data_IF_587878676437
#
_entry.id   IF_587878676437
#
_cell.length_a   1.000
_cell.length_b   1.000
_cell.length_c   1.000
_cell.angle_alpha   90.00
_cell.angle_beta   90.00
_cell.angle_gamma   90.00
#
_symmetry.space_group_name_H-M   'P 1'
#
loop_
_entity.id
_entity.type
_entity.pdbx_description
1 polymer ?
#
# COMPACT_ATOMS: atom_id res chain seq x y z
N UNK A 1 -13.77 -21.40 14.18
CA UNK A 1 -12.41 -20.91 14.10
C UNK A 1 -11.17 -21.80 14.43
N UNK A 2 -10.06 -21.85 13.57
CA UNK A 2 -9.42 -22.59 13.45
C UNK A 2 -8.25 -22.36 14.04
N UNK A 3 -7.55 -23.14 15.11
CA UNK A 3 -6.54 -22.92 15.78
C UNK A 3 -4.81 -22.81 14.94
N UNK A 4 -4.09 -21.89 15.29
CA UNK A 4 -3.20 -21.79 14.48
C UNK A 4 -2.13 -20.93 15.47
N UNK A 5 -0.93 -20.90 15.24
CA UNK A 5 0.35 -20.63 16.43
C UNK A 5 0.61 -19.78 14.54
N UNK A 6 0.93 -18.37 15.60
CA UNK A 6 1.71 -17.28 14.60
C UNK A 6 2.87 -16.39 14.99
N UNK A 7 3.62 -15.91 14.57
CA UNK A 7 5.01 -15.52 15.35
C UNK A 7 4.97 -13.61 15.21
N UNK A 8 5.09 -12.97 15.87
CA UNK A 8 4.98 -11.93 15.90
C UNK A 8 6.17 -11.16 16.98
N UNK A 9 7.07 -10.42 15.89
CA UNK A 9 8.32 -9.59 16.80
C UNK A 9 7.83 -8.15 17.94
N UNK A 10 8.24 -9.19 19.08
CA UNK A 10 8.02 -8.27 20.22
C UNK A 10 7.32 -7.14 20.86
N UNK A 11 7.67 -6.01 19.99
CA UNK A 11 7.52 -4.90 19.30
C UNK A 11 5.73 -4.45 19.10
N UNK A 12 5.58 -5.20 18.18
CA UNK A 12 4.23 -5.56 17.32
C UNK A 12 3.39 -6.26 18.27
N UNK A 13 3.70 -7.00 18.71
CA UNK A 13 2.94 -8.10 19.75
C UNK A 13 2.57 -6.64 21.08
N UNK A 14 3.28 -6.22 21.57
CA UNK A 14 3.05 -5.12 23.04
C UNK A 14 1.52 -4.70 22.34
N UNK A 15 2.45 -3.36 20.87
CA UNK A 15 1.46 -2.99 20.19
C UNK A 15 -0.05 -3.28 20.48
N UNK A 16 -0.11 -4.15 19.73
CA UNK A 16 -1.44 -4.91 19.54
C UNK A 16 -2.24 -5.32 20.75
N UNK A 17 -1.60 -5.84 21.52
CA UNK A 17 -1.73 -6.24 23.41
C UNK A 17 -2.34 -4.66 24.09
N UNK A 18 -1.82 -3.50 23.50
CA UNK A 18 -1.98 -2.27 24.27
C UNK A 18 -3.75 -1.94 23.64
N UNK A 19 -3.69 -2.04 21.75
CA UNK A 19 -4.66 -1.76 21.41
C UNK A 19 -6.23 -2.45 21.40
N UNK A 20 -5.47 -3.83 22.23
CA UNK A 20 -7.06 -5.11 22.34
C UNK A 20 -7.62 -4.55 23.96
N UNK A 21 -6.40 -4.03 24.96
CA UNK A 21 -6.89 -3.43 26.17
C UNK A 21 -7.63 -2.17 26.16
N UNK A 22 -7.01 -0.95 25.15
CA UNK A 22 -7.74 0.15 25.19
C UNK A 22 -9.54 -0.04 24.56
N UNK A 23 -9.18 -1.34 23.45
CA UNK A 23 -10.85 -1.07 22.74
C UNK A 23 -11.47 -2.35 23.04
N UNK A 24 -10.83 -2.45 24.55
CA UNK A 24 -12.49 -3.98 25.38
C UNK A 24 -12.35 -4.84 24.51
N UNK A 25 -11.79 -5.73 23.72
CA UNK A 25 -11.58 -6.41 22.45
C UNK A 25 -10.37 -7.36 22.65
N UNK A 26 -10.95 -8.80 22.53
CA UNK A 26 -9.81 -9.80 22.50
C UNK A 26 -8.54 -9.59 21.47
N UNK A 27 -7.01 -9.97 21.95
CA UNK A 27 -6.14 -9.98 20.83
C UNK A 27 -5.74 -10.63 19.64
N UNK A 28 -7.05 -11.61 20.27
CA UNK A 28 -7.56 -12.30 18.80
C UNK A 28 -8.36 -11.82 17.64
N UNK A 29 -8.98 -10.56 18.67
CA UNK A 29 -10.23 -9.56 17.18
C UNK A 29 -9.16 -8.63 16.69
N UNK A 30 -8.43 -8.18 17.37
CA UNK A 30 -7.51 -7.61 16.77
C UNK A 30 -6.75 -8.22 15.91
N UNK A 31 -5.92 -9.10 15.64
CA UNK A 31 -5.59 -10.28 14.70
C UNK A 31 -6.55 -10.64 13.44
N UNK A 32 -8.01 -10.83 14.00
CA UNK A 32 -8.94 -11.04 13.15
C UNK A 32 -9.21 -10.22 12.11
N UNK A 33 -9.22 -8.16 12.56
CA UNK A 33 -9.64 -7.32 12.03
C UNK A 33 -8.09 -6.92 11.25
N UNK A 34 -7.17 -7.25 11.68
CA UNK A 34 -5.89 -6.68 10.87
C UNK A 34 -5.69 -8.12 9.42
N UNK A 35 -6.04 -8.68 9.73
CA UNK A 35 -6.00 -10.14 8.09
C UNK A 35 -7.60 -9.44 7.49
N UNK A 36 -8.62 -9.25 7.81
CA UNK A 36 -9.56 -8.65 7.20
C UNK A 36 -9.56 -7.56 6.17
N UNK A 37 -8.94 -6.81 7.15
CA UNK A 37 -8.22 -5.61 6.02
C UNK A 37 -7.11 -5.77 5.24
N UNK A 38 -5.94 -6.35 5.64
CA UNK A 38 -5.02 -7.37 5.03
C UNK A 38 -5.68 -7.86 3.45
N UNK A 39 -6.75 -8.68 3.82
CA UNK A 39 -7.36 -9.32 2.46
C UNK A 39 -8.00 -8.80 1.38
N UNK A 40 -8.57 -7.25 2.36
CA UNK A 40 -9.52 -6.47 1.21
C UNK A 40 -8.08 -5.99 0.86
N UNK A 41 -6.86 -5.48 0.93
CA UNK A 41 -6.00 -4.81 0.46
C UNK A 41 -5.28 -5.87 -0.83
N UNK A 42 -5.43 -7.50 -0.42
CA UNK A 42 -5.13 -8.15 -1.77
C UNK A 42 -6.26 -8.89 -2.57
N UNK A 43 -6.62 -7.84 -3.29
CA UNK A 43 -8.16 -9.04 -3.70
C UNK A 43 -7.59 -10.34 -4.38
N UNK A 44 -8.28 -11.29 -4.50
CA UNK A 44 -8.12 -12.10 -5.51
C UNK A 44 -8.16 -12.51 -7.11
N UNK A 45 -7.45 -13.02 -7.73
CA UNK A 45 -7.46 -12.54 -9.47
C UNK A 45 -6.17 -11.60 -9.60
N UNK A 46 -5.31 -11.18 -8.58
CA UNK A 46 -3.96 -10.69 -9.03
C UNK A 46 -3.01 -11.38 -9.43
N UNK A 47 -3.08 -11.99 -10.97
CA UNK A 47 -2.90 -12.79 -11.51
C UNK A 47 -0.89 -11.70 -11.51
N UNK A 48 0.36 -12.71 -11.71
CA UNK A 48 0.98 -11.87 -12.42
C UNK A 48 0.40 -11.31 -13.69
N UNK A 49 0.42 -9.71 -13.68
CA UNK A 49 -0.21 -9.40 -14.66
C UNK A 49 1.23 -9.32 -15.67
N UNK A 50 0.60 -9.93 -16.76
CA UNK A 50 1.46 -9.62 -18.43
C UNK A 50 2.74 -8.65 -17.89
N UNK A 51 3.57 -9.29 -17.81
CA UNK A 51 5.12 -8.47 -17.44
C UNK A 51 4.93 -6.97 -17.92
N UNK A 52 5.00 -6.20 -17.30
CA UNK A 52 4.56 -4.81 -17.66
C UNK A 52 5.74 -4.31 -18.30
N UNK A 53 5.39 -4.05 -19.64
CA UNK A 53 6.52 -3.90 -20.56
C UNK A 53 6.27 -2.30 -21.13
N UNK A 54 7.01 -1.38 -21.00
CA UNK A 54 7.37 0.14 -21.27
C UNK A 54 6.57 0.04 -22.67
N UNK A 55 5.14 1.04 -22.65
CA UNK A 55 4.59 1.39 -23.45
C UNK A 55 5.69 1.71 -24.89
N UNK A 56 5.33 1.43 -26.33
CA UNK A 56 6.46 2.30 -26.95
C UNK A 56 6.04 3.71 -27.07
N UNK A 57 7.35 4.37 -27.58
CA UNK A 57 6.88 5.99 -26.67
C UNK A 57 6.12 6.46 -27.87
N UNK A 58 5.09 7.50 -27.36
CA UNK A 58 4.21 8.44 -28.09
C UNK A 58 5.03 9.28 -28.91
N UNK A 59 4.64 9.75 -29.94
CA UNK A 59 5.30 11.32 -30.46
C UNK A 59 4.74 12.19 -30.03
N UNK A 60 5.14 13.17 -29.47
CA UNK A 60 4.09 13.90 -28.74
C UNK A 60 4.35 15.84 -29.16
N UNK A 61 4.71 15.66 -30.23
CA UNK A 61 5.34 16.71 -31.54
C UNK A 61 6.68 17.74 -30.94
N UNK A 62 6.62 18.89 -30.99
CA UNK A 62 7.73 19.65 -30.71
C UNK A 62 7.45 19.94 -29.43
N UNK A 63 8.76 19.91 -28.59
CA UNK A 63 8.72 20.46 -27.50
C UNK A 63 8.21 21.89 -27.31
N UNK A 64 7.37 21.98 -26.58
CA UNK A 64 6.60 23.83 -26.24
C UNK A 64 7.86 24.55 -25.62
N UNK A 65 8.31 24.01 -24.51
CA UNK A 65 9.26 24.64 -23.90
C UNK A 65 10.49 24.08 -24.03
N UNK A 66 11.79 24.97 -23.70
CA UNK A 66 13.22 24.37 -23.91
C UNK A 66 13.42 23.43 -22.82
N UNK A 67 14.37 22.45 -22.53
CA UNK A 67 14.88 21.59 -20.89
C UNK A 67 15.25 22.78 -20.15
N UNK A 68 15.69 24.37 -20.24
CA UNK A 68 16.13 25.33 -19.34
C UNK A 68 14.79 25.99 -19.01
N UNK A 69 13.64 25.79 -19.53
CA UNK A 69 12.67 26.54 -19.05
C UNK A 69 11.77 25.51 -18.04
N UNK A 70 12.03 24.51 -17.80
CA UNK A 70 11.18 23.09 -17.43
C UNK A 70 11.16 23.56 -15.75
N UNK A 71 11.77 24.22 -15.16
CA UNK A 71 11.92 24.70 -14.03
C UNK A 71 10.78 25.70 -13.49
N UNK A 72 11.07 26.61 -14.67
CA UNK A 72 10.17 28.05 -14.12
C UNK A 72 8.42 27.38 -14.40
N UNK A 73 8.27 26.73 -15.63
CA UNK A 73 7.42 26.19 -16.03
C UNK A 73 6.62 25.19 -14.94
N UNK A 74 7.27 24.53 -13.89
CA UNK A 74 6.66 23.79 -12.71
C UNK A 74 6.56 24.57 -11.71
N UNK A 75 6.74 25.85 -11.52
CA UNK A 75 6.46 26.48 -10.49
C UNK A 75 4.81 27.39 -10.34
N UNK A 76 4.75 27.59 -12.05
CA UNK A 76 3.10 28.17 -12.40
C UNK A 76 2.07 27.20 -12.14
N UNK A 77 1.63 26.62 -11.01
CA UNK A 77 0.56 25.86 -10.76
C UNK A 77 0.20 26.58 -9.98
N UNK A 78 -0.36 27.53 -9.69
CA UNK A 78 -1.67 28.26 -8.61
C UNK A 78 -2.95 29.33 -9.60
#
# INVERSE_FOLDING_TARGET
>A
MVKTQVQFPDHLYREAKRVALEQEMSFAEVVRRGLEIAVQGYPPGRAAGEAWTLPSARRLGRARLLEKDWTLASRDSA
#
